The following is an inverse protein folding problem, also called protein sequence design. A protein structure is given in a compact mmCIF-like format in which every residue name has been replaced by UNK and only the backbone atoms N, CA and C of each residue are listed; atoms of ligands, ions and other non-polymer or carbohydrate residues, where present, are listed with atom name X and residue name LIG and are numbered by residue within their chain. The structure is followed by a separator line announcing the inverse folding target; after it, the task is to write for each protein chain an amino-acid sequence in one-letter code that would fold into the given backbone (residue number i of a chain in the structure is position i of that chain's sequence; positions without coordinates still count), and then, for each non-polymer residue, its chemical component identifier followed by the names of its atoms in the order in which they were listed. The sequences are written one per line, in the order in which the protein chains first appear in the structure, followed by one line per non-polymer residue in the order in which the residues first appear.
data_IF_783047193951
#
_entry.id   IF_783047193951
#
_cell.length_a   1.000
_cell.length_b   1.000
_cell.length_c   1.000
_cell.angle_alpha   90.00
_cell.angle_beta   90.00
_cell.angle_gamma   90.00
#
_symmetry.space_group_name_H-M   'P 1'
#
loop_
_entity.id
_entity.type
_entity.pdbx_description
1 polymer ?
#
# COMPACT_ATOMS: atom_id res chain seq x y z
N UNK A 1 -14.20 -9.50 -11.81
CA UNK A 1 -14.45 -8.75 -10.48
C UNK A 1 -13.98 -9.64 -9.30
N UNK A 2 -12.42 -9.75 -8.80
CA UNK A 2 -11.77 -10.82 -7.62
C UNK A 2 -12.61 -11.20 -6.84
N UNK A 3 -12.92 -12.44 -6.39
CA UNK A 3 -13.50 -13.06 -5.11
C UNK A 3 -12.97 -12.16 -3.81
N UNK A 4 -14.28 -11.72 -3.45
CA UNK A 4 -14.00 -11.69 -2.12
C UNK A 4 -14.22 -12.51 -1.00
N UNK A 5 -12.97 -12.45 0.04
CA UNK A 5 -13.15 -13.34 1.17
C UNK A 5 -13.73 -12.82 2.34
N UNK A 6 -14.66 -13.51 2.69
CA UNK A 6 -15.49 -13.14 3.92
C UNK A 6 -15.40 -13.62 5.44
N UNK A 7 -14.26 -14.81 5.20
CA UNK A 7 -14.27 -15.34 6.56
C UNK A 7 -12.81 -16.45 6.50
N UNK A 8 -12.29 -16.75 7.66
CA UNK A 8 -10.73 -17.13 7.77
C UNK A 8 -11.18 -18.96 6.61
N UNK A 9 -12.21 -19.32 6.88
CA UNK A 9 -12.39 -20.45 5.95
C UNK A 9 -12.24 -20.37 4.58
N UNK A 10 -13.05 -19.37 3.81
CA UNK A 10 -13.05 -18.67 2.26
C UNK A 10 -11.70 -18.43 2.05
N UNK A 11 -10.74 -17.15 3.36
CA UNK A 11 -9.28 -17.31 2.58
C UNK A 11 -8.35 -18.48 3.01
N UNK A 12 -8.42 -19.62 3.38
CA UNK A 12 -7.76 -20.86 2.72
C UNK A 12 -8.16 -21.71 1.74
N UNK A 13 -9.52 -21.59 1.62
CA UNK A 13 -9.74 -22.31 0.33
C UNK A 13 -9.14 -21.35 -1.12
N UNK A 14 -9.29 -20.08 -0.71
CA UNK A 14 -9.17 -19.01 -1.88
C UNK A 14 -7.27 -19.19 -2.10
N UNK A 15 -6.34 -19.37 -1.15
CA UNK A 15 -5.42 -19.51 -0.90
C UNK A 15 -5.00 -21.18 -1.67
N UNK A 16 -5.66 -21.88 -1.90
CA UNK A 16 -5.69 -23.56 -2.35
C UNK A 16 -6.25 -23.41 -3.65
N UNK A 17 -6.77 -22.70 -3.54
CA UNK A 17 -7.79 -22.46 -5.34
C UNK A 17 -6.39 -21.55 -6.40
N UNK A 18 -5.83 -20.69 -5.85
CA UNK A 18 -4.75 -19.78 -6.32
C UNK A 18 -3.18 -20.08 -6.17
N UNK A 19 -3.34 -21.19 -5.88
CA UNK A 19 -1.75 -21.92 -5.28
C UNK A 19 -0.70 -21.11 -4.79
N UNK A 20 -1.30 -20.46 -3.49
CA UNK A 20 -0.72 -19.68 -2.85
C UNK A 20 0.64 -20.13 -1.88
N UNK A 21 1.89 -19.71 -2.15
CA UNK A 21 3.09 -19.68 -1.62
C UNK A 21 3.22 -19.02 -0.63
N UNK A 22 3.03 -18.02 -0.35
CA UNK A 22 3.55 -17.08 0.62
C UNK A 22 2.16 -16.04 1.13
N UNK A 23 2.23 -15.95 2.28
CA UNK A 23 1.17 -15.11 3.04
C UNK A 23 2.15 -13.82 3.54
N UNK A 24 1.67 -12.41 2.91
CA UNK A 24 2.51 -11.11 3.46
C UNK A 24 1.36 -10.51 5.01
N UNK A 25 1.39 -10.48 5.97
CA UNK A 25 0.68 -10.13 6.70
C UNK A 25 1.44 -8.69 6.52
N UNK A 26 0.72 -7.52 6.30
CA UNK A 26 0.69 -5.74 6.26
C UNK A 26 -0.06 -5.11 7.11
N UNK A 27 0.99 -4.02 7.81
CA UNK A 27 0.09 -2.98 8.75
C UNK A 27 0.93 -2.03 8.39
N UNK A 28 0.77 -0.65 9.24
CA UNK A 28 0.83 0.90 8.07
C UNK A 28 1.68 1.09 10.02
N UNK A 29 2.59 2.02 9.80
CA UNK A 29 2.42 3.34 11.30
C UNK A 29 2.16 4.42 10.75
N UNK A 30 2.19 5.49 12.04
CA UNK A 30 2.02 6.77 11.81
C UNK A 30 2.52 7.68 10.68
N UNK A 31 3.58 7.49 10.49
CA UNK A 31 3.88 8.49 8.79
C UNK A 31 3.18 7.63 7.64
N UNK A 32 2.80 6.56 7.67
CA UNK A 32 1.93 5.88 6.53
C UNK A 32 3.10 5.29 5.77
N UNK A 33 4.00 4.78 6.82
CA UNK A 33 4.76 3.56 6.22
C UNK A 33 4.67 2.23 6.47
N UNK A 34 4.41 1.16 4.98
CA UNK A 34 3.88 0.04 4.99
C UNK A 34 5.17 -0.99 5.47
N UNK A 35 4.85 -1.62 6.88
CA UNK A 35 5.54 -2.66 7.36
C UNK A 35 5.17 -4.05 6.55
N UNK A 36 6.04 -5.29 6.91
CA UNK A 36 5.49 -6.59 6.53
C UNK A 36 6.08 -7.54 7.37
N UNK A 37 5.30 -9.23 7.36
CA UNK A 37 6.26 -10.01 7.88
C UNK A 37 5.81 -11.25 6.71
N UNK A 38 6.40 -11.83 6.28
CA UNK A 38 5.93 -12.76 5.31
C UNK A 38 6.47 -13.95 5.80
N UNK A 39 5.18 -15.03 5.55
CA UNK A 39 5.54 -16.55 6.15
C UNK A 39 5.30 -17.46 4.81
N UNK A 40 5.88 -18.49 5.13
CA UNK A 40 5.43 -19.87 3.89
C UNK A 40 3.84 -20.05 4.09
N UNK A 41 3.01 -20.11 2.75
CA UNK A 41 2.14 -20.63 3.50
C UNK A 41 1.57 -22.00 4.11
N UNK A 42 2.04 -22.70 3.81
CA UNK A 42 2.37 -23.88 4.66
C UNK A 42 2.67 -24.04 6.32
N UNK A 43 3.13 -23.18 6.62
CA UNK A 43 3.14 -22.53 8.13
C UNK A 43 1.77 -21.62 8.65
N UNK A 44 1.25 -21.29 8.21
CA UNK A 44 0.28 -20.52 8.57
C UNK A 44 -1.31 -21.22 8.34
N UNK A 45 -1.97 -21.49 9.93
CA UNK A 45 -3.03 -21.76 10.25
C UNK A 45 -4.13 -20.96 10.40
N UNK A 46 -5.65 -21.50 10.87
CA UNK A 46 -6.30 -20.67 11.59
C UNK A 46 -6.06 -20.18 12.61
N UNK A 47 -5.21 -20.62 13.84
CA UNK A 47 -4.56 -20.04 14.92
C UNK A 47 -3.78 -18.74 14.66
N UNK A 48 -3.85 -18.37 13.53
CA UNK A 48 -3.08 -17.20 13.27
C UNK A 48 -3.86 -16.10 13.18
N UNK A 49 -4.94 -16.23 12.43
CA UNK A 49 -6.44 -15.20 12.65
C UNK A 49 -6.83 -14.92 14.00
N UNK A 50 -6.74 -16.04 14.69
CA UNK A 50 -7.45 -15.85 15.83
C UNK A 50 -6.71 -15.49 17.16
N UNK A 51 -5.05 -16.38 17.34
CA UNK A 51 -4.36 -15.33 18.36
C UNK A 51 -3.42 -14.29 17.83
N UNK A 52 -3.06 -13.97 16.66
CA UNK A 52 -2.43 -13.37 16.06
C UNK A 52 -0.94 -13.69 15.78
N UNK A 53 -0.06 -12.79 14.84
CA UNK A 53 1.49 -13.01 14.82
C UNK A 53 1.81 -12.11 15.49
N UNK A 54 2.98 -12.73 16.60
CA UNK A 54 4.07 -11.66 17.21
C UNK A 54 4.75 -11.10 16.19
N UNK A 55 5.25 -9.83 16.44
CA UNK A 55 6.14 -9.02 16.40
C UNK A 55 6.90 -8.30 17.19
N UNK A 56 8.12 -7.65 16.68
CA UNK A 56 8.91 -6.54 18.01
C UNK A 56 8.72 -5.35 17.30
N UNK A 57 7.63 -4.48 17.90
CA UNK A 57 7.46 -2.94 17.83
C UNK A 57 8.60 -2.29 17.83
N UNK A 58 9.95 -2.50 18.57
CA UNK A 58 10.94 -1.96 18.95
C UNK A 58 11.75 -1.35 17.80
N UNK A 59 11.28 -1.89 16.74
CA UNK A 59 12.04 -1.79 15.44
C UNK A 59 11.06 -0.62 14.45
N UNK A 60 10.09 -0.13 14.78
CA UNK A 60 9.58 0.49 14.48
C UNK A 60 9.93 2.02 15.33
N UNK A 61 10.18 3.07 14.83
CA UNK A 61 10.37 4.47 15.26
C UNK A 61 8.97 4.97 15.89
N UNK A 62 9.21 5.60 17.13
CA UNK A 62 8.76 6.00 17.67
C UNK A 62 7.40 5.32 18.32
N UNK A 63 7.29 3.70 18.15
CA UNK A 63 5.90 2.85 18.80
C UNK A 63 5.97 2.09 20.33
N UNK A 64 7.07 1.78 20.45
CA UNK A 64 7.38 1.31 21.74
C UNK A 64 9.01 0.97 22.23
N UNK A 65 8.96 1.15 23.79
CA UNK A 65 10.69 1.05 24.16
C UNK A 65 10.76 -0.51 23.72
N UNK A 66 12.05 -1.12 23.91
CA UNK A 66 12.68 -2.45 23.67
C UNK A 66 11.76 -3.46 25.36
N UNK A 67 11.73 -2.75 25.84
CA UNK A 67 10.64 -3.52 27.44
C UNK A 67 9.52 -3.86 27.16
N UNK A 68 8.69 -3.49 26.51
CA UNK A 68 6.92 -3.67 25.99
C UNK A 68 7.01 -3.70 24.55
N UNK A 69 8.32 -4.34 23.86
CA UNK A 69 8.74 -4.56 22.19
C UNK A 69 7.39 -5.74 21.81
N UNK A 70 6.74 -6.39 22.46
CA UNK A 70 5.96 -7.62 22.08
C UNK A 70 4.63 -6.99 22.03
N UNK A 71 3.79 -7.27 20.73
CA UNK A 71 2.61 -6.55 20.18
C UNK A 71 2.07 -7.50 19.43
N UNK A 72 0.92 -8.03 18.89
CA UNK A 72 0.23 -8.87 17.81
C UNK A 72 0.43 -8.17 16.72
N UNK A 73 -0.19 -8.77 15.91
CA UNK A 73 -0.80 -8.35 14.31
C UNK A 73 -2.08 -9.45 14.39
N UNK A 74 -3.02 -9.02 14.50
CA UNK A 74 -4.18 -9.41 14.17
C UNK A 74 -4.84 -9.30 12.59
N UNK A 75 -4.40 -10.47 11.89
CA UNK A 75 -4.96 -10.25 10.59
C UNK A 75 -6.64 -9.97 10.19
N UNK A 76 -6.95 -9.41 8.88
CA UNK A 76 -8.28 -8.84 8.78
C UNK A 76 -8.40 -10.40 7.36
N UNK A 77 -8.83 -11.23 7.61
CA UNK A 77 -8.89 -12.26 6.19
C UNK A 77 -10.01 -11.70 5.33
N UNK A 78 -11.05 -10.85 5.58
CA UNK A 78 -11.70 -9.64 4.77
C UNK A 78 -10.74 -8.74 3.76
N UNK A 79 -9.45 -8.19 3.83
CA UNK A 79 -8.46 -7.91 3.27
C UNK A 79 -7.77 -8.24 2.68
N UNK A 80 -8.00 -9.20 2.11
CA UNK A 80 -6.86 -10.84 1.18
C UNK A 80 -7.15 -10.16 -0.03
N UNK A 81 -6.20 -10.45 -0.75
CA UNK A 81 -5.94 -10.12 -1.97
C UNK A 81 -4.47 -10.73 -2.32
N UNK A 82 -4.81 -10.88 -3.98
CA UNK A 82 -3.48 -11.72 -4.26
C UNK A 82 -2.39 -10.49 -4.65
N UNK A 83 -0.73 -10.45 -4.52
CA UNK A 83 -0.20 -9.31 -4.88
C UNK A 83 0.17 -9.81 -6.02
N UNK A 84 -0.33 -8.39 -7.41
CA UNK A 84 0.23 -9.01 -8.68
C UNK A 84 1.61 -8.61 -9.09
N UNK A 85 2.41 -7.90 -8.27
CA UNK A 85 3.75 -7.78 -8.21
C UNK A 85 4.80 -8.73 -7.87
N UNK A 86 4.37 -9.75 -7.30
CA UNK A 86 5.21 -11.07 -6.58
C UNK A 86 5.69 -12.26 -7.78
N UNK A 87 6.64 -12.51 -8.25
CA UNK A 87 7.08 -13.49 -8.86
C UNK A 87 6.32 -15.32 -8.66
N UNK A 88 6.16 -15.43 -6.94
CA UNK A 88 5.86 -16.22 -6.55
C UNK A 88 4.25 -15.82 -6.11
N UNK A 89 2.86 -16.86 -5.96
CA UNK A 89 1.84 -16.50 -5.74
C UNK A 89 2.04 -16.08 -4.44
N UNK A 90 1.61 -14.84 -4.12
CA UNK A 90 1.84 -14.01 -2.45
C UNK A 90 0.42 -13.60 -2.33
N UNK A 91 -0.49 -14.09 -1.23
CA UNK A 91 -1.25 -13.00 -0.69
C UNK A 91 -1.42 -11.76 0.26
N UNK A 92 -1.75 -11.21 0.03
CA UNK A 92 -1.48 -9.94 1.23
C UNK A 92 -2.61 -10.04 1.88
N UNK A 93 -2.45 -9.57 3.76
CA UNK A 93 -3.60 -9.59 4.63
C UNK A 93 -3.11 -8.64 5.26
N UNK A 94 -3.91 -7.37 5.28
CA UNK A 94 -3.57 -6.21 6.40
C UNK A 94 -4.28 -6.27 7.45
N UNK A 95 -3.34 -5.95 8.31
CA UNK A 95 -3.56 -6.47 10.26
C UNK A 95 -4.03 -5.09 10.80
N UNK A 96 -4.65 -5.66 12.02
CA UNK A 96 -4.62 -4.78 13.18
C UNK A 96 -3.56 -4.85 14.19
N UNK A 97 -3.19 -3.91 15.08
CA UNK A 97 -1.88 -4.10 15.80
C UNK A 97 -2.68 -3.61 17.12
N UNK A 98 -2.22 -4.91 17.76
CA UNK A 98 -2.85 -5.26 19.16
C UNK A 98 -1.88 -5.07 20.31
N UNK A 99 -1.97 -4.32 21.23
CA UNK A 99 -1.07 -4.12 22.59
C UNK A 99 -1.58 -5.00 23.42
N UNK A 100 -1.03 -5.90 23.47
CA UNK A 100 -0.55 -7.14 24.90
C UNK A 100 -0.57 -6.53 25.94
N UNK A 101 -0.01 -5.32 26.38
CA UNK A 101 0.15 -5.11 27.59
C UNK A 101 -0.96 -4.73 28.13
N UNK A 102 -1.93 -3.18 27.35
CA UNK A 102 -3.09 -3.10 27.66
C UNK A 102 -4.40 -3.68 26.91
N UNK A 103 -4.19 -4.67 26.57
CA UNK A 103 -5.07 -5.70 26.57
C UNK A 103 -6.25 -5.35 25.05
N UNK A 104 -5.99 -4.17 24.39
CA UNK A 104 -6.61 -3.64 23.34
C UNK A 104 -5.68 -3.86 21.93
N UNK A 105 -6.31 -2.32 21.15
CA UNK A 105 -5.96 -2.60 19.60
C UNK A 105 -4.61 -1.02 20.33
N UNK A 106 -4.05 -1.18 19.22
CA UNK A 106 -3.01 -0.13 19.67
C UNK A 106 -2.83 1.34 19.17
N UNK A 107 -3.41 2.36 20.36
CA UNK A 107 -3.62 3.21 19.87
C UNK A 107 -2.72 4.14 18.69
N UNK A 108 -1.55 4.19 18.16
CA UNK A 108 -0.53 4.56 17.23
C UNK A 108 -1.04 3.35 16.02
N UNK A 109 -1.77 2.95 15.84
CA UNK A 109 -1.94 2.35 14.55
C UNK A 109 -3.35 3.00 14.09
N UNK A 110 -2.74 3.68 12.86
CA UNK A 110 -4.07 4.49 11.87
C UNK A 110 -5.62 3.41 11.67
N UNK A 111 -4.94 2.28 11.34
CA UNK A 111 -6.56 0.89 11.48
C UNK A 111 -7.74 1.72 12.89
N UNK A 112 -6.61 1.59 13.57
CA UNK A 112 -7.22 1.21 15.34
C UNK A 112 -8.15 2.80 15.49
N UNK A 113 -7.69 3.89 14.79
CA UNK A 113 -8.04 4.84 14.82
C UNK A 113 -9.31 5.21 13.80
N UNK A 114 -9.24 4.86 12.86
CA UNK A 114 -10.26 4.41 12.04
C UNK A 114 -11.50 3.57 12.49
N UNK A 115 -11.21 2.64 12.96
CA UNK A 115 -11.80 1.70 13.85
C UNK A 115 -12.80 2.56 14.80
N UNK A 116 -12.40 3.17 15.99
CA UNK A 116 -12.45 4.23 16.73
C UNK A 116 -13.31 5.14 16.30
N UNK A 117 -13.41 5.60 14.96
CA UNK A 117 -13.83 6.90 14.28
C UNK A 117 -14.85 5.92 13.95
N UNK A 118 -15.27 5.06 13.29
CA UNK A 118 -16.31 4.53 12.89
C UNK A 118 -17.74 3.72 13.75
N UNK A 119 -16.70 3.59 14.96
CA UNK A 119 -17.43 3.13 16.21
C UNK A 119 -18.08 4.31 16.54
N UNK A 120 -17.49 5.58 17.10
CA UNK A 120 -17.69 6.51 17.15
C UNK A 120 -19.11 7.33 16.25
N UNK A 121 -18.87 7.29 14.98
CA UNK A 121 -20.14 7.81 13.99
C UNK A 121 -21.52 6.87 14.31
N UNK A 122 -21.40 5.73 14.62
CA UNK A 122 -22.44 4.59 14.79
C UNK A 122 -23.14 4.94 16.16
N UNK A 123 -22.43 4.86 17.03
CA UNK A 123 -22.53 5.68 18.52
C UNK A 123 -23.15 6.56 18.73
N UNK A 124 -23.07 7.96 17.64
CA UNK A 124 -23.50 9.15 17.88
C UNK A 124 -25.31 9.25 16.97
N UNK A 125 -25.38 8.27 16.65
CA UNK A 125 -26.73 7.80 15.66
C UNK A 125 -26.75 9.16 14.40
N UNK A 126 -25.74 9.55 14.23
CA UNK A 126 -25.78 10.33 12.31
C UNK A 126 -26.09 9.64 11.69
N UNK A 127 -25.30 8.91 11.55
CA UNK A 127 -24.63 7.71 10.61
C UNK A 127 -24.16 6.32 11.32
N UNK A 128 -24.19 5.48 10.02
CA UNK A 128 -23.47 4.20 10.78
C UNK A 128 -22.30 3.85 9.31
N UNK A 129 -22.49 4.58 8.40
CA UNK A 129 -20.96 4.76 7.29
C UNK A 129 -20.73 5.80 6.70
N UNK A 130 -19.20 6.03 6.20
CA UNK A 130 -18.64 7.28 5.90
C UNK A 130 -18.36 6.09 4.52
N UNK A 131 -18.06 7.22 3.53
CA UNK A 131 -17.51 6.94 2.08
C UNK A 131 -16.37 8.19 2.04
N UNK A 132 -15.15 7.81 1.07
CA UNK A 132 -14.24 8.47 1.12
C UNK A 132 -14.23 7.68 -0.60
N UNK A 133 -13.23 9.02 -1.12
CA UNK A 133 -13.06 9.10 -2.52
C UNK A 133 -11.62 9.76 -2.66
N UNK A 134 -10.70 8.50 -2.74
CA UNK A 134 -8.96 8.92 -2.58
C UNK A 134 -8.78 9.76 -3.76
N UNK A 135 -7.64 10.60 -4.10
CA UNK A 135 -7.38 11.02 -5.14
C UNK A 135 -5.57 11.32 -5.09
N UNK A 136 -5.58 9.64 -5.75
CA UNK A 136 -4.08 9.88 -5.55
C UNK A 136 -3.13 10.60 -6.65
N UNK A 137 -2.50 11.54 -5.91
CA UNK A 137 -1.16 11.51 -7.31
C UNK A 137 -0.46 11.46 -7.00
N UNK A 138 0.67 11.20 -8.13
CA UNK A 138 2.06 10.59 -8.56
C UNK A 138 2.81 11.15 -9.30
N UNK A 139 4.06 11.69 -9.44
CA UNK A 139 5.02 11.97 -10.63
C UNK A 139 5.33 10.37 -11.00
N UNK A 140 5.77 10.29 -12.22
CA UNK A 140 6.33 9.49 -13.22
C UNK A 140 7.81 9.72 -13.81
N UNK A 141 8.45 9.30 -13.44
CA UNK A 141 10.27 9.86 -13.71
C UNK A 141 11.22 8.72 -14.24
N UNK A 142 12.08 9.36 -15.40
CA UNK A 142 12.65 8.08 -16.21
C UNK A 142 13.89 7.87 -14.88
N UNK A 143 14.37 9.39 -14.44
CA UNK A 143 15.45 8.66 -13.22
C UNK A 143 15.04 9.82 -12.56
N UNK A 144 15.81 9.53 -11.40
CA UNK A 144 16.40 10.45 -9.99
C UNK A 144 17.50 10.45 -9.40
N UNK A 145 18.22 11.18 -9.37
CA UNK A 145 19.25 11.50 -8.44
C UNK A 145 19.33 11.99 -7.58
N UNK A 146 20.10 11.76 -6.11
CA UNK A 146 19.79 12.84 -5.04
C UNK A 146 21.60 12.87 -4.51
N UNK A 147 21.69 13.76 -4.39
CA UNK A 147 22.84 14.39 -3.78
C UNK A 147 22.51 14.49 -2.53
N UNK A 148 23.02 14.35 -1.27
CA UNK A 148 23.17 14.42 -0.07
C UNK A 148 24.03 14.26 1.26
N UNK A 149 25.07 15.42 1.38
CA UNK A 149 26.16 15.34 1.90
C UNK A 149 26.37 16.90 2.49
N UNK A 150 27.79 16.64 3.43
CA UNK A 150 27.91 18.07 4.17
C UNK A 150 28.67 19.14 3.42
N UNK A 151 28.84 18.73 2.04
CA UNK A 151 29.02 19.93 1.41
C UNK A 151 28.33 19.70 -0.04
N UNK A 152 26.97 19.08 -0.04
CA UNK A 152 26.68 19.42 -1.50
C UNK A 152 25.23 18.86 -1.01
N UNK A 153 24.21 19.43 -1.41
CA UNK A 153 22.86 19.00 -1.47
C UNK A 153 22.17 19.48 -2.80
N UNK A 154 21.69 18.51 -3.59
CA UNK A 154 21.01 18.90 -4.94
C UNK A 154 20.46 17.65 -5.51
N UNK A 155 19.61 17.98 -6.38
CA UNK A 155 18.66 16.63 -7.19
C UNK A 155 18.40 16.62 -8.66
N UNK A 156 18.37 15.63 -9.22
CA UNK A 156 18.54 15.55 -10.49
C UNK A 156 17.16 14.43 -10.94
N UNK A 157 16.15 15.44 -11.72
CA UNK A 157 15.25 14.44 -12.17
C UNK A 157 15.13 14.17 -13.71
N UNK A 158 14.73 13.20 -14.33
CA UNK A 158 14.48 13.11 -15.72
C UNK A 158 13.73 12.75 -15.55
N UNK A 159 12.45 12.91 -17.08
CA UNK A 159 11.07 12.51 -17.06
C UNK A 159 10.86 12.53 -18.57
N UNK A 160 10.69 11.78 -19.81
CA UNK A 160 10.23 12.44 -20.77
C UNK A 160 8.62 13.64 -20.61
N UNK A 161 8.29 13.33 -20.18
CA UNK A 161 6.99 15.24 -19.92
C UNK A 161 7.52 16.22 -19.94
N UNK A 162 8.97 16.12 -19.15
CA UNK A 162 10.15 17.25 -18.73
C UNK A 162 10.34 18.55 -19.99
N UNK A 163 9.66 19.51 -20.15
CA UNK A 163 9.71 20.80 -20.65
C UNK A 163 11.64 20.73 -20.66
N UNK A 164 11.99 20.34 -19.94
CA UNK A 164 13.73 20.37 -20.15
C UNK A 164 14.31 19.44 -20.82
N UNK A 165 13.80 18.71 -21.43
CA UNK A 165 14.04 17.34 -22.43
C UNK A 165 14.18 17.60 -23.42
N UNK A 166 13.66 19.15 -24.17
CA UNK A 166 13.87 19.36 -25.77
C UNK A 166 14.75 18.92 -26.50
N UNK A 167 16.17 18.53 -26.19
CA UNK A 167 17.48 18.27 -26.62
C UNK A 167 18.10 16.55 -26.56
N UNK A 168 16.92 15.81 -26.41
CA UNK A 168 17.14 14.20 -25.71
C UNK A 168 17.07 13.67 -27.06
N UNK A 169 17.86 12.68 -27.62
CA UNK A 169 17.33 11.93 -28.91
C UNK A 169 16.55 10.87 -27.86
N UNK A 170 15.27 10.72 -28.11
CA UNK A 170 14.31 9.51 -28.24
C UNK A 170 14.94 8.31 -29.13
N UNK A 171 14.90 7.35 -28.76
CA UNK A 171 14.80 6.65 -29.53
C UNK A 171 13.58 6.17 -30.80
N UNK A 172 12.46 6.59 -30.40
CA UNK A 172 11.39 6.54 -31.24
C UNK A 172 10.63 8.19 -31.19
N UNK A 173 11.39 8.81 -30.61
CA UNK A 173 10.74 10.58 -30.78
C UNK A 173 11.48 11.34 -30.44
N UNK A 174 11.01 12.09 -31.99
CA UNK A 174 12.17 13.47 -32.50
C UNK A 174 11.13 14.31 -32.37
N UNK A 175 9.75 14.42 -31.77
CA UNK A 175 8.62 15.01 -31.42
C UNK A 175 8.30 15.43 -30.09
N UNK A 176 8.84 16.52 -29.45
CA UNK A 176 8.45 16.59 -28.05
C UNK A 176 7.20 17.40 -28.12
N UNK A 177 6.67 18.33 -28.70
CA UNK A 177 5.75 19.24 -29.22
C UNK A 177 4.15 18.94 -28.35
N UNK A 178 4.34 17.42 -28.35
CA UNK A 178 3.10 16.82 -27.30
C UNK A 178 3.13 17.08 -25.99
N UNK A 179 4.59 17.68 -25.35
CA UNK A 179 4.73 17.74 -24.03
C UNK A 179 3.42 18.68 -23.46
N UNK A 180 2.97 18.15 -21.93
CA UNK A 180 1.99 19.46 -21.46
C UNK A 180 3.13 20.36 -20.60
N UNK A 181 2.63 21.74 -21.01
CA UNK A 181 3.17 22.83 -20.41
C UNK A 181 3.34 22.66 -18.93
N UNK A 182 4.10 23.26 -18.43
CA UNK A 182 4.00 23.47 -16.59
C UNK A 182 2.33 24.31 -16.24
N UNK A 183 1.45 23.40 -15.43
CA UNK A 183 0.26 23.36 -14.76
C UNK A 183 -0.69 22.57 -15.87
N UNK A 184 -0.12 22.32 -17.12
CA UNK A 184 -1.15 21.95 -18.37
C UNK A 184 -1.42 20.64 -18.51
N UNK A 185 -1.36 19.78 -17.53
CA UNK A 185 -1.72 18.29 -18.09
C UNK A 185 -2.88 17.87 -16.90
N UNK A 186 -3.82 19.18 -16.78
CA UNK A 186 -5.09 18.79 -16.51
C UNK A 186 -6.65 18.36 -17.43
N UNK A 187 -7.12 17.88 -17.80
CA UNK A 187 -7.89 17.49 -19.00
C UNK A 187 -7.32 17.21 -20.43
N UNK A 188 -5.97 17.06 -21.01
CA UNK A 188 -5.92 17.05 -21.83
C UNK A 188 -5.96 15.42 -22.74
N UNK A 189 -6.28 15.62 -24.00
CA UNK A 189 -6.36 13.88 -24.81
C UNK A 189 -4.55 13.78 -24.79
N UNK A 190 -4.56 12.43 -25.76
CA UNK A 190 -3.68 12.14 -26.55
C UNK A 190 -3.49 13.08 -27.72
N UNK A 191 -1.99 13.62 -28.04
CA UNK A 191 -0.95 12.91 -27.54
C UNK A 191 -0.42 13.57 -26.57
N UNK A 192 -0.92 14.48 -26.05
CA UNK A 192 -0.42 15.33 -24.63
C UNK A 192 -0.44 14.24 -23.51
N UNK A 193 -1.86 13.50 -23.44
CA UNK A 193 -1.80 12.56 -22.12
C UNK A 193 -0.74 11.61 -23.04
N UNK A 194 0.37 11.23 -22.66
CA UNK A 194 1.29 10.30 -22.85
C UNK A 194 1.12 9.16 -21.89
N UNK A 195 0.47 9.20 -20.90
CA UNK A 195 0.06 8.46 -19.89
C UNK A 195 -0.92 7.35 -19.42
N UNK A 196 -1.54 7.34 -20.73
CA UNK A 196 -3.10 6.46 -20.62
C UNK A 196 -3.09 4.96 -20.18
N UNK A 197 -1.81 4.53 -21.03
CA UNK A 197 -1.91 3.13 -21.23
C UNK A 197 -1.28 2.66 -19.76
N UNK A 198 -0.29 3.72 -19.02
CA UNK A 198 0.28 3.31 -17.73
C UNK A 198 -1.17 3.17 -16.88
N UNK A 199 -2.08 4.23 -16.93
CA UNK A 199 -3.63 4.42 -16.25
C UNK A 199 -4.22 2.74 -16.12
N UNK A 200 -4.56 3.13 -17.75
CA UNK A 200 -4.98 1.90 -17.69
C UNK A 200 -4.82 0.77 -16.93
N UNK A 201 -3.43 0.49 -17.57
CA UNK A 201 -2.77 -0.96 -16.77
C UNK A 201 -3.05 -0.97 -15.15
N UNK A 202 -2.84 0.18 -14.54
CA UNK A 202 -2.93 0.14 -13.28
C UNK A 202 -4.18 0.03 -13.13
N UNK A 203 -5.30 0.78 -13.33
CA UNK A 203 -7.43 0.11 -13.09
C UNK A 203 -7.09 -1.27 -13.28
N UNK A 204 -6.59 -1.33 -14.40
CA UNK A 204 -6.57 -3.01 -14.51
C UNK A 204 -6.19 -3.95 -13.54
N UNK A 205 -5.26 -3.67 -12.93
CA UNK A 205 -4.60 -4.18 -12.39
C UNK A 205 -5.39 -4.39 -10.66
N UNK A 206 -5.54 -3.08 -10.06
CA UNK A 206 -6.34 -3.02 -9.45
C UNK A 206 -8.13 -3.59 -9.30
N UNK A 207 -8.39 -4.03 -10.49
CA UNK A 207 -10.17 -4.27 -10.84
C UNK A 207 -9.93 -6.15 -10.37
N UNK A 208 -8.36 -6.87 -10.52
CA UNK A 208 -8.16 -8.11 -10.79
C UNK A 208 -8.71 -8.99 -9.23
#
# INVERSE_FOLDING_TARGET
MGKFVNSVDEFFDYCKENEVAFVDFRFTDMIGTWHHITYNMSAINKGHFEEGVPFDASSIDAWQPIEKSDMILKPDAQSAFLDPFTADSTIIVFCDVYDIYKGQMYEKCPRSIAKKAMEHLKNSGIADTAYFGPENEFFVFDSVRIVDNIHCAKYEIDTEEGDWNDDKDFVDGYNTGHRPRTKGGYFPVQPVDSMVDLRAEMVQTLEK
#
